data_IF_901574707694
#
_entry.id   IF_901574707694
#
_cell.length_a   1.000
_cell.length_b   1.000
_cell.length_c   1.000
_cell.angle_alpha   90.00
_cell.angle_beta   90.00
_cell.angle_gamma   90.00
#
_symmetry.space_group_name_H-M   'P 1'
#
loop_
_entity.id
_entity.type
_entity.pdbx_description
1 polymer ?
#
# COMPACT_ATOMS: atom_id res chain seq x y z
N UNK A 1 9.01 1.84 -4.58
CA UNK A 1 8.17 3.27 -3.87
C UNK A 1 8.32 4.74 -4.93
N UNK A 2 8.01 5.37 -4.30
CA UNK A 2 7.48 7.05 -5.04
C UNK A 2 8.62 8.06 -4.18
N UNK A 3 8.97 9.29 -5.14
CA UNK A 3 9.84 10.24 -4.45
C UNK A 3 8.25 11.14 -4.05
N UNK A 4 8.28 11.46 -2.89
CA UNK A 4 7.23 12.99 -2.10
C UNK A 4 7.69 14.15 -2.20
N UNK A 5 8.27 15.33 -2.52
CA UNK A 5 8.71 16.64 -2.61
C UNK A 5 8.75 16.84 -1.28
N UNK A 6 6.90 16.85 -0.80
CA UNK A 6 6.75 17.54 0.53
C UNK A 6 7.70 17.26 1.70
N UNK A 7 7.75 15.43 1.52
CA UNK A 7 8.28 15.08 2.51
C UNK A 7 10.20 14.43 2.42
N UNK A 8 9.91 15.33 1.50
CA UNK A 8 11.61 14.65 0.62
C UNK A 8 12.42 13.39 1.18
N UNK A 9 11.52 12.40 0.81
CA UNK A 9 11.77 10.96 1.07
C UNK A 9 10.51 10.13 0.18
N UNK A 10 11.21 8.68 0.63
CA UNK A 10 10.57 7.86 -0.72
C UNK A 10 9.15 7.12 0.46
N UNK A 11 8.20 7.00 -0.21
CA UNK A 11 6.90 6.57 0.26
C UNK A 11 6.46 5.77 -0.74
N UNK A 12 5.49 4.45 0.17
CA UNK A 12 4.80 3.67 -0.98
C UNK A 12 3.50 4.43 -1.57
N UNK A 13 2.77 3.88 -2.67
CA UNK A 13 2.00 5.38 -3.43
C UNK A 13 0.64 5.04 -2.58
N UNK A 14 -0.19 5.45 -2.63
CA UNK A 14 -1.39 5.87 -1.95
C UNK A 14 -2.56 7.58 -1.52
N UNK A 15 -3.30 7.43 -1.73
CA UNK A 15 -4.07 8.26 -1.61
C UNK A 15 -5.26 8.51 -1.15
N UNK A 16 -6.35 9.37 -0.93
CA UNK A 16 -7.77 9.36 -0.48
C UNK A 16 -8.57 8.04 -1.36
N UNK A 17 -9.58 7.46 -0.55
CA UNK A 17 -10.77 6.55 -1.12
C UNK A 17 -11.53 7.34 -1.59
N UNK A 18 -11.90 7.63 -2.79
CA UNK A 18 -13.20 8.07 -3.30
C UNK A 18 -14.49 7.68 -2.91
N UNK A 19 -15.47 8.72 -3.28
CA UNK A 19 -16.77 7.62 -2.89
C UNK A 19 -17.40 6.51 -3.11
N UNK A 20 -16.67 6.63 -4.61
CA UNK A 20 -17.42 4.83 -5.74
C UNK A 20 -16.65 3.94 -4.89
N UNK A 21 -15.51 4.09 -4.95
CA UNK A 21 -14.77 3.28 -4.54
C UNK A 21 -14.47 2.88 -3.54
N UNK A 22 -13.58 1.41 -3.39
CA UNK A 22 -13.63 0.65 -2.14
C UNK A 22 -11.73 1.09 -1.88
N UNK A 23 -11.57 0.87 -0.37
CA UNK A 23 -10.09 1.06 -0.11
C UNK A 23 -8.85 0.55 -1.23
N UNK A 24 -9.51 -0.91 -1.59
CA UNK A 24 -8.88 -1.62 -2.08
C UNK A 24 -8.59 -1.80 -3.32
N UNK A 25 -9.56 -0.84 -4.12
CA UNK A 25 -9.52 -0.19 -5.55
C UNK A 25 -9.17 1.07 -5.66
N UNK A 26 -8.99 2.01 -4.49
CA UNK A 26 -8.38 3.50 -4.45
C UNK A 26 -7.00 2.37 -4.61
N UNK A 27 -6.06 2.18 -3.30
CA UNK A 27 -4.97 1.67 -3.42
C UNK A 27 -4.48 0.85 -4.75
N UNK A 28 -5.08 0.11 -5.86
CA UNK A 28 -5.13 0.10 -7.14
C UNK A 28 -4.71 0.71 -8.23
N UNK A 29 -5.55 1.94 -7.58
CA UNK A 29 -5.72 2.85 -8.50
C UNK A 29 -4.75 3.77 -8.98
N UNK A 30 -4.11 4.01 -7.47
CA UNK A 30 -2.69 5.31 -6.83
C UNK A 30 -2.01 4.19 -7.12
N UNK A 31 -1.62 2.92 -7.05
CA UNK A 31 -0.90 2.58 -7.87
C UNK A 31 -0.04 3.00 -9.08
N UNK A 32 -1.52 2.79 -10.12
CA UNK A 32 -1.28 3.53 -11.62
C UNK A 32 -1.15 4.65 -11.66
N UNK A 33 -1.74 5.34 -11.33
CA UNK A 33 -1.45 6.79 -11.58
C UNK A 33 -0.10 7.27 -10.86
N UNK A 34 -0.14 6.72 -9.35
CA UNK A 34 1.75 7.52 -9.18
C UNK A 34 2.81 6.51 -9.62
N UNK A 35 2.62 5.20 -9.59
CA UNK A 35 3.99 4.73 -10.23
C UNK A 35 3.79 3.91 -11.70
N UNK A 36 2.80 4.22 -12.46
CA UNK A 36 2.41 3.66 -13.91
C UNK A 36 2.69 2.02 -13.71
N UNK A 37 2.43 1.08 -12.70
CA UNK A 37 2.28 -0.22 -13.21
C UNK A 37 0.78 -0.75 -12.90
N UNK A 38 0.73 -2.17 -12.83
CA UNK A 38 -0.35 -3.02 -12.25
C UNK A 38 0.46 -3.64 -11.13
N UNK A 39 -0.53 -3.74 -10.06
CA UNK A 39 -0.26 -4.84 -9.41
C UNK A 39 -1.52 -5.91 -8.81
N UNK A 40 -1.50 -6.87 -8.27
CA UNK A 40 -1.92 -7.69 -7.65
C UNK A 40 -2.42 -7.85 -6.17
N UNK A 41 -3.36 -7.06 -5.44
CA UNK A 41 -2.93 -7.75 -4.22
C UNK A 41 -2.70 -8.58 -3.49
N UNK A 42 -2.32 -8.95 -2.08
CA UNK A 42 -2.57 -9.84 -1.27
C UNK A 42 -2.82 -9.89 -0.26
N UNK A 43 -4.00 -10.49 -0.20
CA UNK A 43 -5.04 -10.60 1.26
C UNK A 43 -4.40 -10.53 2.43
N UNK A 44 -4.77 -9.34 3.28
CA UNK A 44 -4.33 -9.64 4.73
C UNK A 44 -4.98 -10.51 5.08
N UNK A 45 -5.04 -10.71 6.68
CA UNK A 45 -5.55 -11.38 7.41
C UNK A 45 -6.87 -11.27 7.85
N UNK A 46 -7.31 -11.92 7.24
CA UNK A 46 -9.10 -12.10 7.58
C UNK A 46 -9.80 -13.02 7.86
N UNK A 47 -10.44 -13.82 8.48
CA UNK A 47 -12.11 -14.48 8.91
C UNK A 47 -12.65 -15.03 7.63
N UNK A 48 -12.39 -16.16 7.33
CA UNK A 48 -13.34 -16.85 6.07
C UNK A 48 -14.52 -16.32 6.46
N UNK A 49 -15.07 -16.27 5.44
CA UNK A 49 -16.79 -15.55 5.18
C UNK A 49 -17.50 -17.25 5.30
N UNK A 50 -18.48 -17.36 6.23
CA UNK A 50 -19.50 -18.28 6.98
C UNK A 50 -20.29 -18.90 5.50
N UNK A 51 -20.33 -20.51 5.91
CA UNK A 51 -20.65 -21.33 4.53
C UNK A 51 -22.14 -20.71 4.23
N UNK A 52 -22.47 -20.59 2.46
CA UNK A 52 -23.61 -19.60 2.79
C UNK A 52 -23.85 -18.14 2.39
N UNK A 53 -22.73 -17.48 2.73
CA UNK A 53 -23.03 -16.03 2.61
C UNK A 53 -22.91 -15.80 1.19
N UNK A 54 -24.06 -15.15 1.44
CA UNK A 54 -24.68 -14.45 -0.31
C UNK A 54 -23.61 -13.10 -0.53
N UNK A 55 -22.57 -12.34 -0.63
CA UNK A 55 -21.64 -11.46 -0.70
C UNK A 55 -20.46 -12.04 -0.92
N UNK A 56 -19.80 -11.20 -1.67
CA UNK A 56 -18.51 -11.34 -2.25
C UNK A 56 -17.58 -10.79 -0.83
N UNK A 57 -16.68 -11.50 -0.24
CA UNK A 57 -15.04 -10.52 0.51
C UNK A 57 -14.62 -10.12 -0.86
N UNK A 58 -14.24 -8.71 -0.07
CA UNK A 58 -12.89 -7.75 -0.95
C UNK A 58 -12.02 -8.13 -0.15
N UNK A 59 -11.06 -7.51 -0.96
CA UNK A 59 -9.57 -7.80 -0.58
C UNK A 59 -9.24 -7.11 0.66
N UNK A 60 -8.77 -7.96 2.03
CA UNK A 60 -8.50 -7.07 3.29
C UNK A 60 -7.27 -6.62 3.25
N UNK A 61 -6.85 -5.43 3.98
CA UNK A 61 -5.59 -4.69 3.98
C UNK A 61 -4.93 -5.71 5.30
N UNK A 62 -3.70 -5.39 5.30
CA UNK A 62 -2.48 -6.31 5.98
C UNK A 62 -2.63 -5.63 7.34
N UNK A 63 -2.62 -3.82 7.56
CA UNK A 63 -2.73 -3.02 8.17
C UNK A 63 -3.87 -2.19 8.56
N UNK A 64 -4.29 -1.86 9.49
CA UNK A 64 -5.24 -0.52 9.33
C UNK A 64 -4.76 0.40 10.45
N UNK A 65 -4.35 1.33 10.74
CA UNK A 65 -3.92 2.10 11.39
C UNK A 65 -4.60 3.71 11.53
N UNK A 66 -4.38 4.23 12.28
CA UNK A 66 -4.64 6.26 12.58
C UNK A 66 -3.68 6.57 12.68
N UNK A 67 -3.34 7.64 11.60
CA UNK A 67 -2.19 8.96 12.08
C UNK A 67 -2.31 10.25 11.81
N UNK A 68 -2.27 11.14 12.27
CA UNK A 68 -2.24 12.62 12.27
C UNK A 68 -1.99 12.98 11.36
N UNK A 69 -2.83 13.79 10.06
CA UNK A 69 -2.36 14.07 8.62
C UNK A 69 -2.54 15.84 9.27
N UNK A 70 -1.42 16.70 8.66
CA UNK A 70 -1.55 18.09 7.72
C UNK A 70 -2.65 18.09 7.47
N UNK A 71 -2.85 19.71 7.22
CA UNK A 71 -3.72 19.82 5.52
C UNK A 71 -3.58 19.38 4.79
N UNK A 72 -4.75 19.20 3.69
CA UNK A 72 -4.42 18.69 2.80
C UNK A 72 -5.34 18.96 1.56
N UNK A 73 -5.45 18.44 0.19
CA UNK A 73 -6.43 18.74 -0.57
C UNK A 73 -8.12 18.38 -0.22
N UNK A 74 -7.60 17.99 1.04
CA UNK A 74 -9.33 17.37 1.34
C UNK A 74 -10.14 18.52 2.69
N UNK A 75 -8.97 18.99 3.49
CA UNK A 75 -9.72 19.60 4.65
C UNK A 75 -8.25 20.90 4.84
N UNK A 76 -8.57 21.63 4.97
CA UNK A 76 -7.89 22.94 5.70
C UNK A 76 -7.17 22.32 6.93
N UNK A 77 -8.26 21.87 7.87
CA UNK A 77 -7.76 21.45 9.13
C UNK A 77 -6.50 20.55 9.56
N UNK A 78 -5.88 20.18 10.18
CA UNK A 78 -5.59 19.11 11.39
C UNK A 78 -6.37 18.05 11.41
N UNK A 79 -6.30 16.67 11.12
CA UNK A 79 -7.53 15.71 11.23
C UNK A 79 -6.35 14.52 10.86
N UNK A 80 -7.10 13.69 11.33
CA UNK A 80 -6.45 12.30 11.19
C UNK A 80 -6.99 10.88 9.97
N UNK A 81 -5.79 10.50 9.20
CA UNK A 81 -6.19 9.46 8.50
C UNK A 81 -6.40 8.09 8.82
N UNK A 82 -6.94 6.93 8.30
CA UNK A 82 -7.12 5.90 8.72
C UNK A 82 -6.54 5.29 7.46
N UNK A 83 -5.54 4.63 7.33
CA UNK A 83 -4.99 4.00 6.24
C UNK A 83 -4.74 2.52 6.13
N UNK A 84 -5.53 2.10 5.39
CA UNK A 84 -5.86 0.64 4.92
C UNK A 84 -4.31 0.49 4.13
N UNK A 85 -3.67 -0.22 4.46
CA UNK A 85 -1.85 -0.92 3.78
C UNK A 85 -2.20 -2.17 3.54
N UNK A 86 -2.22 -1.95 2.01
CA UNK A 86 -2.07 -3.33 1.35
C UNK A 86 -0.96 -3.71 0.73
N UNK A 87 -0.63 -5.19 0.80
CA UNK A 87 0.56 -5.59 -0.15
C UNK A 87 0.35 -6.25 -1.39
N UNK A 88 0.72 -6.30 -2.20
CA UNK A 88 0.80 -6.57 -3.10
C UNK A 88 1.82 -7.17 -4.19
N UNK A 89 1.69 -7.94 -5.42
CA UNK A 89 2.74 -8.24 -5.99
C UNK A 89 2.54 -7.14 -7.74
N UNK A 90 3.90 -7.18 -8.31
CA UNK A 90 3.81 -6.69 -9.45
C UNK A 90 3.24 -7.03 -10.19
N UNK A 91 2.50 -6.78 -11.49
CA UNK A 91 2.05 -7.23 -12.43
C UNK A 91 1.86 -6.38 -13.62
N UNK A 92 3.06 -5.70 -13.71
CA UNK A 92 3.66 -4.76 -15.37
C UNK A 92 3.59 -3.39 -15.47
N UNK A 93 4.56 -2.85 -15.85
CA UNK A 93 4.53 -1.44 -16.77
C UNK A 93 3.15 -1.14 -17.29
N UNK A 94 2.44 -0.16 -17.16
CA UNK A 94 1.21 0.07 -18.51
C UNK A 94 1.48 1.57 -18.29
N UNK A 95 2.21 2.63 -18.08
CA UNK A 95 2.24 3.93 -18.53
C UNK A 95 3.37 5.15 -17.50
N UNK A 96 3.94 5.73 -18.32
CA UNK A 96 5.31 6.28 -17.45
C UNK A 96 4.71 6.72 -16.02
N UNK A 97 5.71 6.72 -15.22
CA UNK A 97 5.06 7.15 -13.67
C UNK A 97 5.16 8.95 -13.72
N UNK A 98 4.30 9.29 -12.89
CA UNK A 98 4.11 10.63 -12.81
C UNK A 98 5.64 11.50 -11.70
N UNK A 99 6.15 10.69 -10.78
CA UNK A 99 7.33 11.07 -10.34
C UNK A 99 8.35 9.91 -10.34
N UNK A 100 9.42 10.48 -9.65
CA UNK A 100 10.47 9.45 -9.34
C UNK A 100 10.03 8.24 -8.88
N UNK A 101 10.29 6.75 -9.45
CA UNK A 101 10.06 5.73 -8.71
C UNK A 101 10.98 4.84 -8.74
N UNK A 102 11.59 4.03 -7.80
CA UNK A 102 12.24 3.21 -7.41
C UNK A 102 11.88 1.96 -6.59
N UNK A 103 12.95 0.78 -7.05
CA UNK A 103 12.61 -0.14 -6.54
C UNK A 103 13.92 -0.27 -5.41
N UNK A 104 13.51 -1.04 -3.92
CA UNK A 104 14.56 -1.32 -2.94
C UNK A 104 14.57 -2.90 -2.47
N UNK A 105 15.81 -3.09 -2.72
CA UNK A 105 15.92 -4.53 -2.35
C UNK A 105 16.26 -4.08 0.14
N UNK A 106 15.37 -5.47 0.29
CA UNK A 106 15.84 -5.44 2.07
C UNK A 106 16.84 -4.32 2.99
N UNK A 107 18.03 -4.46 2.12
CA UNK A 107 19.01 -3.81 2.43
C UNK A 107 19.14 -2.24 2.23
N UNK A 108 18.74 -2.09 1.05
CA UNK A 108 18.10 -0.51 0.60
C UNK A 108 17.38 -0.22 1.57
N UNK A 109 15.98 -0.69 1.94
CA UNK A 109 15.25 -0.12 2.84
C UNK A 109 15.37 -0.30 4.37
N UNK A 110 16.54 -1.30 4.84
CA UNK A 110 16.97 -0.63 6.18
C UNK A 110 17.92 0.27 6.56
N UNK A 111 18.68 0.77 5.60
CA UNK A 111 19.71 1.89 5.30
C UNK A 111 19.17 3.08 5.47
N UNK A 112 17.75 2.79 4.41
CA UNK A 112 17.43 4.76 4.06
C UNK A 112 16.92 5.83 5.21
N UNK A 113 18.10 6.63 5.03
CA UNK A 113 17.38 7.35 5.75
C UNK A 113 16.43 8.60 5.26
N UNK A 114 15.77 8.07 4.32
CA UNK A 114 14.86 8.99 3.30
C UNK A 114 13.38 8.28 3.03
N UNK A 115 13.49 7.05 3.50
CA UNK A 115 12.62 6.23 3.44
C UNK A 115 11.60 6.46 4.74
N UNK A 116 10.42 6.51 4.89
CA UNK A 116 9.76 6.69 6.08
C UNK A 116 9.53 5.52 6.63
N UNK A 117 9.51 5.46 8.58
CA UNK A 117 10.51 4.63 8.93
C UNK A 117 8.92 3.31 8.97
N UNK A 118 7.93 3.73 9.15
CA UNK A 118 6.73 2.72 9.38
C UNK A 118 6.64 2.01 7.95
N UNK A 119 7.34 2.13 7.01
CA UNK A 119 7.91 2.04 5.42
C UNK A 119 8.89 0.62 5.77
N UNK A 120 9.59 1.10 6.34
CA UNK A 120 11.11 0.44 6.76
C UNK A 120 10.27 -0.81 7.79
N UNK A 121 9.57 -0.48 8.36
CA UNK A 121 9.20 -1.45 9.50
C UNK A 121 8.30 -2.50 8.73
N UNK A 122 7.79 -2.16 8.66
CA UNK A 122 6.54 -2.74 7.99
C UNK A 122 7.49 -3.92 6.53
N UNK A 123 8.27 -3.26 5.72
CA UNK A 123 9.15 -4.41 4.65
C UNK A 123 9.96 -5.14 5.32
N UNK A 124 10.40 -4.78 6.69
CA UNK A 124 11.15 -5.96 7.07
C UNK A 124 9.98 -6.64 8.03
N UNK A 125 8.94 -6.65 7.63
CA UNK A 125 8.40 -8.32 8.26
C UNK A 125 7.87 -8.67 7.41
N UNK A 126 7.39 -8.07 5.79
CA UNK A 126 7.63 -9.12 5.20
C UNK A 126 8.66 -9.89 3.86
N UNK A 127 10.04 -9.10 4.14
CA UNK A 127 10.94 -9.70 3.89
C UNK A 127 11.27 -11.05 4.64
N UNK A 128 10.96 -11.00 6.21
CA UNK A 128 10.62 -12.16 6.88
C UNK A 128 9.85 -13.15 6.33
N UNK A 129 8.59 -12.57 6.68
CA UNK A 129 7.66 -13.78 5.90
C UNK A 129 8.02 -14.00 4.42
N UNK A 130 8.09 -13.80 3.48
CA UNK A 130 8.45 -13.99 2.33
C UNK A 130 9.93 -14.76 2.09
N UNK A 131 10.42 -14.63 3.00
CA UNK A 131 12.44 -15.76 2.54
C UNK A 131 11.84 -16.75 2.85
N UNK A 132 11.08 -16.85 4.44
CA UNK A 132 10.14 -18.24 4.98
C UNK A 132 9.46 -19.21 4.18
N UNK A 133 9.52 -18.99 2.80
CA UNK A 133 8.72 -19.51 1.51
C UNK A 133 7.14 -19.97 2.17
N UNK A 134 6.88 -18.61 2.98
CA UNK A 134 5.10 -19.02 2.89
C UNK A 134 4.68 -18.62 1.52
N UNK A 135 4.23 -19.64 0.68
CA UNK A 135 3.95 -19.43 -0.96
C UNK A 135 2.34 -19.21 -0.19
N UNK A 136 2.02 -17.83 -1.21
CA UNK A 136 0.66 -17.49 -1.13
C UNK A 136 -0.37 -18.62 -1.50
N UNK A 137 -0.37 -19.72 -0.72
CA UNK A 137 -2.04 -20.53 -1.41
C UNK A 137 -2.91 -19.19 -1.62
N UNK A 138 -3.63 -19.10 -2.93
CA UNK A 138 -4.56 -18.62 -2.88
C UNK A 138 -5.34 -19.77 -3.61
N UNK A 139 -6.23 -20.75 -3.48
CA UNK A 139 -7.58 -20.62 -3.80
C UNK A 139 -8.26 -20.11 -3.72
#
# INVERSE_FOLDING_TARGET
MMWHPRFEGWIPPGGHVEADESPAEAATREVVEELGCRVRLVAGPATPLPDGFPHTPVVAPWWIVEMAASPDSHTSERHVHVDHVFVAFWDGDVQPPETRVRWFDEQELADGADIAEDSRLQAKELFARFSEGEELAHS
#
